data_IF_091210903006
#
_entry.id   IF_091210903006
#
_cell.length_a   1.000
_cell.length_b   1.000
_cell.length_c   1.000
_cell.angle_alpha   90.00
_cell.angle_beta   90.00
_cell.angle_gamma   90.00
#
_symmetry.space_group_name_H-M   'P 1'
#
loop_
_entity.id
_entity.type
_entity.pdbx_description
1 polymer ?
2 non-polymer ?
3 water ?
#
# COMPACT_ATOMS: atom_id res chain seq x y z
N UNK A 4 -40.41 10.93 24.32
CA UNK A 4 -40.10 9.75 25.12
C UNK A 4 -39.12 8.81 24.43
N UNK A 5 -39.36 7.51 24.59
CA UNK A 5 -38.48 6.52 23.98
C UNK A 5 -38.64 6.49 22.46
N UNK A 6 -39.86 6.69 21.97
CA UNK A 6 -40.09 6.69 20.53
C UNK A 6 -39.48 7.93 19.88
N UNK A 7 -39.54 9.07 20.56
CA UNK A 7 -38.96 10.30 20.02
C UNK A 7 -37.45 10.16 19.88
N UNK A 8 -36.80 9.63 20.92
CA UNK A 8 -35.35 9.45 20.86
C UNK A 8 -34.95 8.44 19.79
N UNK A 9 -35.77 7.40 19.62
CA UNK A 9 -35.48 6.42 18.57
C UNK A 9 -35.57 7.06 17.19
N UNK A 10 -36.57 7.90 16.97
CA UNK A 10 -36.70 8.58 15.68
C UNK A 10 -35.53 9.53 15.44
N UNK A 11 -35.18 10.33 16.45
CA UNK A 11 -34.08 11.27 16.30
C UNK A 11 -32.76 10.55 16.03
N UNK A 12 -32.51 9.46 16.74
CA UNK A 12 -31.30 8.67 16.48
C UNK A 12 -31.31 8.09 15.07
N UNK A 13 -32.48 7.63 14.62
CA UNK A 13 -32.59 7.11 13.26
C UNK A 13 -32.37 8.20 12.22
N UNK A 14 -32.81 9.42 12.52
CA UNK A 14 -32.54 10.54 11.62
C UNK A 14 -31.04 10.81 11.53
N UNK A 15 -30.36 10.84 12.67
CA UNK A 15 -28.92 11.07 12.65
C UNK A 15 -28.16 9.94 11.99
N UNK A 16 -28.63 8.70 12.16
CA UNK A 16 -28.00 7.57 11.48
C UNK A 16 -28.14 7.70 9.97
N UNK A 17 -29.33 8.11 9.51
CA UNK A 17 -29.53 8.33 8.08
C UNK A 17 -28.65 9.46 7.58
N UNK A 18 -28.41 10.47 8.43
CA UNK A 18 -27.51 11.56 8.05
C UNK A 18 -26.10 11.04 7.81
N UNK A 19 -25.56 10.30 8.78
CA UNK A 19 -24.24 9.68 8.60
C UNK A 19 -24.28 8.69 7.44
N UNK A 20 -25.42 8.05 7.22
CA UNK A 20 -25.56 7.07 6.14
C UNK A 20 -25.30 7.73 4.78
N UNK A 21 -26.00 8.83 4.50
CA UNK A 21 -25.90 9.45 3.18
C UNK A 21 -24.57 10.17 3.00
N UNK A 22 -23.95 10.63 4.10
CA UNK A 22 -22.64 11.26 3.99
C UNK A 22 -21.59 10.23 3.59
N UNK A 23 -21.52 9.13 4.34
CA UNK A 23 -20.57 8.08 4.01
C UNK A 23 -20.84 7.49 2.62
N UNK A 24 -22.12 7.40 2.24
CA UNK A 24 -22.44 6.86 0.94
C UNK A 24 -21.91 7.72 -0.19
N UNK A 25 -22.16 9.03 -0.10
CA UNK A 25 -21.69 9.94 -1.16
C UNK A 25 -20.17 10.08 -1.16
N UNK A 26 -19.54 9.92 0.01
CA UNK A 26 -18.09 9.90 0.05
C UNK A 26 -17.55 8.68 -0.67
N UNK A 27 -18.19 7.53 -0.49
CA UNK A 27 -17.81 6.33 -1.24
C UNK A 27 -18.05 6.54 -2.73
N UNK A 28 -19.17 7.17 -3.08
CA UNK A 28 -19.49 7.42 -4.48
C UNK A 28 -18.45 8.31 -5.13
N UNK A 29 -17.99 9.34 -4.41
CA UNK A 29 -16.96 10.21 -4.96
C UNK A 29 -15.63 9.49 -5.07
N UNK A 30 -15.32 8.62 -4.11
CA UNK A 30 -14.13 7.78 -4.21
C UNK A 30 -14.18 6.91 -5.46
N UNK A 31 -15.35 6.32 -5.75
CA UNK A 31 -15.50 5.51 -6.96
C UNK A 31 -15.37 6.36 -8.22
N UNK A 32 -15.95 7.57 -8.19
CA UNK A 32 -15.93 8.42 -9.37
C UNK A 32 -14.51 8.90 -9.66
N UNK A 33 -13.80 9.38 -8.62
CA UNK A 33 -12.43 9.80 -8.81
C UNK A 33 -11.55 8.64 -9.28
N UNK A 34 -11.79 7.45 -8.75
CA UNK A 34 -10.93 6.32 -9.05
C UNK A 34 -11.16 5.77 -10.45
N UNK A 35 -12.43 5.50 -10.80
CA UNK A 35 -12.73 4.90 -12.10
C UNK A 35 -12.28 5.80 -13.25
N UNK A 36 -12.40 7.11 -13.07
CA UNK A 36 -12.00 8.07 -14.09
C UNK A 36 -10.56 8.55 -13.92
N UNK A 37 -9.83 8.03 -12.93
CA UNK A 37 -8.45 8.40 -12.74
C UNK A 37 -7.58 7.91 -13.89
N UNK A 38 -6.37 8.45 -13.96
CA UNK A 38 -5.44 8.07 -15.01
C UNK A 38 -4.93 6.65 -14.79
N UNK A 39 -4.44 6.05 -15.88
CA UNK A 39 -3.95 4.68 -15.86
C UNK A 39 -2.73 4.54 -16.76
N UNK A 40 -1.68 5.30 -16.45
CA UNK A 40 -0.39 5.17 -17.13
C UNK A 40 0.48 4.24 -16.31
N UNK A 41 0.89 3.12 -16.91
CA UNK A 41 1.51 2.02 -16.18
C UNK A 41 2.91 1.75 -16.72
N UNK A 42 3.90 1.82 -15.85
CA UNK A 42 5.27 1.43 -16.18
C UNK A 42 5.47 -0.06 -15.97
N UNK A 43 4.90 -0.60 -14.89
CA UNK A 43 5.02 -2.00 -14.53
C UNK A 43 3.68 -2.72 -14.75
N UNK A 44 3.72 -4.04 -14.56
CA UNK A 44 2.52 -4.85 -14.41
C UNK A 44 2.76 -5.81 -13.26
N UNK A 45 1.67 -6.17 -12.56
CA UNK A 45 1.82 -6.88 -11.30
C UNK A 45 2.41 -8.27 -11.48
N UNK A 46 2.16 -8.92 -12.63
CA UNK A 46 2.78 -10.22 -12.88
C UNK A 46 4.30 -10.10 -12.99
N UNK A 47 4.77 -8.98 -13.54
CA UNK A 47 6.21 -8.76 -13.65
C UNK A 47 6.85 -8.68 -12.26
N UNK A 48 6.27 -7.89 -11.37
CA UNK A 48 6.82 -7.73 -10.03
C UNK A 48 6.69 -9.04 -9.25
N UNK A 49 5.57 -9.74 -9.43
CA UNK A 49 5.32 -10.95 -8.65
C UNK A 49 6.30 -12.06 -9.04
N UNK A 50 6.54 -12.24 -10.35
CA UNK A 50 7.48 -13.27 -10.78
C UNK A 50 8.90 -12.94 -10.35
N UNK A 51 9.28 -11.66 -10.39
CA UNK A 51 10.62 -11.27 -9.98
C UNK A 51 10.83 -11.51 -8.48
N UNK A 52 9.80 -11.26 -7.67
CA UNK A 52 9.93 -11.49 -6.24
C UNK A 52 9.86 -12.98 -5.92
N UNK A 53 9.02 -13.72 -6.65
CA UNK A 53 8.88 -15.15 -6.40
C UNK A 53 10.15 -15.91 -6.77
N UNK A 54 10.88 -15.44 -7.77
CA UNK A 54 12.14 -16.10 -8.16
C UNK A 54 13.15 -16.07 -7.01
N UNK A 55 13.23 -14.94 -6.31
CA UNK A 55 14.22 -14.74 -5.26
C UNK A 55 13.66 -14.95 -3.86
N UNK A 56 12.45 -15.51 -3.74
CA UNK A 56 11.88 -15.74 -2.42
C UNK A 56 12.60 -16.84 -1.65
N UNK A 57 13.38 -17.67 -2.34
CA UNK A 57 14.17 -18.69 -1.68
C UNK A 57 15.47 -18.21 -1.07
N UNK A 58 15.87 -16.98 -1.38
CA UNK A 58 17.08 -16.40 -0.81
C UNK A 58 16.76 -15.72 0.51
N UNK A 59 17.83 -15.34 1.22
CA UNK A 59 17.68 -14.43 2.34
C UNK A 59 17.03 -13.14 1.84
N UNK A 60 16.02 -12.67 2.56
CA UNK A 60 15.15 -11.61 2.03
C UNK A 60 15.94 -10.34 1.71
N UNK A 61 17.08 -10.13 2.37
CA UNK A 61 17.90 -8.95 2.09
C UNK A 61 18.69 -9.13 0.79
N UNK A 62 19.17 -10.35 0.53
CA UNK A 62 19.78 -10.66 -0.77
C UNK A 62 18.73 -10.56 -1.86
N UNK A 63 17.51 -11.01 -1.58
CA UNK A 63 16.42 -10.87 -2.54
C UNK A 63 16.13 -9.40 -2.82
N UNK A 64 16.11 -8.58 -1.77
CA UNK A 64 15.91 -7.13 -1.93
C UNK A 64 16.87 -6.56 -2.96
N UNK A 65 18.16 -6.84 -2.81
CA UNK A 65 19.17 -6.25 -3.69
C UNK A 65 19.00 -6.72 -5.12
N UNK A 66 18.78 -8.03 -5.32
CA UNK A 66 18.64 -8.56 -6.68
C UNK A 66 17.37 -8.03 -7.35
N UNK A 67 16.31 -7.83 -6.56
CA UNK A 67 15.08 -7.29 -7.13
C UNK A 67 15.28 -5.84 -7.57
N UNK A 68 15.97 -5.05 -6.73
CA UNK A 68 16.22 -3.64 -7.07
C UNK A 68 17.08 -3.55 -8.32
N UNK A 69 18.15 -4.36 -8.39
CA UNK A 69 19.04 -4.33 -9.55
C UNK A 69 18.29 -4.69 -10.82
N UNK A 70 17.41 -5.69 -10.75
CA UNK A 70 16.64 -6.09 -11.92
C UNK A 70 15.63 -5.01 -12.31
N UNK A 71 14.98 -4.40 -11.32
CA UNK A 71 14.03 -3.33 -11.62
C UNK A 71 14.72 -2.13 -12.25
N UNK A 72 15.96 -1.86 -11.86
CA UNK A 72 16.71 -0.77 -12.48
C UNK A 72 17.13 -1.11 -13.89
N UNK A 73 17.49 -2.37 -14.14
CA UNK A 73 17.91 -2.77 -15.49
C UNK A 73 16.76 -2.72 -16.47
N UNK A 74 15.57 -3.19 -16.06
CA UNK A 74 14.44 -3.28 -16.97
C UNK A 74 13.60 -2.01 -17.02
N UNK A 75 13.67 -1.16 -16.00
CA UNK A 75 12.94 0.11 -15.99
C UNK A 75 13.87 1.24 -15.55
N UNK A 76 14.87 1.57 -16.36
CA UNK A 76 15.80 2.64 -16.00
C UNK A 76 15.10 4.00 -15.97
N UNK A 77 15.41 4.77 -14.94
CA UNK A 77 14.79 6.06 -14.75
C UNK A 77 13.52 6.05 -13.92
N UNK A 78 13.12 4.89 -13.40
CA UNK A 78 11.89 4.79 -12.61
C UNK A 78 12.13 4.19 -11.23
N UNK A 79 13.37 3.98 -10.83
CA UNK A 79 13.70 3.45 -9.51
C UNK A 79 14.60 4.44 -8.80
N UNK A 80 14.31 4.71 -7.53
CA UNK A 80 15.12 5.64 -6.75
C UNK A 80 16.53 5.11 -6.60
N UNK A 81 17.51 6.01 -6.68
CA UNK A 81 18.90 5.62 -6.52
C UNK A 81 19.17 5.20 -5.07
N UNK A 82 20.36 4.65 -4.86
CA UNK A 82 20.74 4.16 -3.53
C UNK A 82 20.69 5.27 -2.49
N UNK A 83 21.04 6.50 -2.90
CA UNK A 83 21.07 7.61 -1.96
C UNK A 83 19.69 7.94 -1.41
N UNK A 84 18.63 7.60 -2.13
CA UNK A 84 17.27 7.92 -1.72
C UNK A 84 16.52 6.74 -1.13
N UNK A 85 17.16 5.58 -1.02
CA UNK A 85 16.54 4.43 -0.38
C UNK A 85 16.67 4.54 1.14
N UNK A 86 15.58 4.23 1.85
CA UNK A 86 15.54 4.39 3.30
C UNK A 86 14.40 3.55 3.85
N UNK A 87 14.66 2.88 4.98
CA UNK A 87 13.62 2.18 5.71
C UNK A 87 12.85 3.16 6.56
N UNK A 88 11.55 3.27 6.32
CA UNK A 88 10.67 4.19 7.04
C UNK A 88 9.53 3.40 7.66
N UNK A 89 9.25 3.64 8.93
CA UNK A 89 8.14 2.97 9.61
C UNK A 89 6.82 3.35 8.97
N UNK A 90 5.91 2.38 8.92
CA UNK A 90 4.56 2.59 8.42
C UNK A 90 3.58 2.17 9.51
N UNK A 91 2.78 3.12 9.98
CA UNK A 91 1.75 2.87 10.99
C UNK A 91 0.40 3.19 10.35
N UNK A 92 -0.34 2.14 9.99
CA UNK A 92 -1.61 2.30 9.30
C UNK A 92 -2.58 1.23 9.77
N UNK A 93 -3.84 1.61 9.93
CA UNK A 93 -4.91 0.66 10.23
C UNK A 93 -4.67 -0.22 11.44
N UNK A 94 -3.88 0.27 12.40
CA UNK A 94 -3.61 -0.48 13.61
C UNK A 94 -2.40 -1.38 13.57
N UNK A 95 -1.74 -1.52 12.42
CA UNK A 95 -0.54 -2.33 12.33
C UNK A 95 0.69 -1.44 12.13
N UNK A 96 1.86 -2.01 12.41
CA UNK A 96 3.13 -1.30 12.30
C UNK A 96 4.10 -2.15 11.50
N UNK A 97 4.51 -1.64 10.34
CA UNK A 97 5.57 -2.25 9.56
C UNK A 97 6.57 -1.19 9.14
N UNK A 98 7.39 -1.49 8.14
CA UNK A 98 8.30 -0.51 7.58
C UNK A 98 8.43 -0.75 6.09
N UNK A 99 8.82 0.30 5.36
CA UNK A 99 8.86 0.26 3.92
C UNK A 99 10.17 0.82 3.41
N UNK A 100 10.51 0.46 2.18
CA UNK A 100 11.57 1.09 1.40
C UNK A 100 11.01 1.38 0.02
N UNK A 101 10.69 2.65 -0.24
CA UNK A 101 10.08 3.04 -1.50
C UNK A 101 11.10 2.98 -2.63
N UNK A 102 10.75 2.30 -3.70
CA UNK A 102 11.57 2.22 -4.90
C UNK A 102 11.02 3.02 -6.06
N UNK A 103 9.69 3.06 -6.22
CA UNK A 103 9.05 3.79 -7.29
C UNK A 103 7.69 4.26 -6.80
N UNK A 104 7.28 5.45 -7.24
CA UNK A 104 5.97 5.98 -6.89
C UNK A 104 5.60 7.06 -7.89
N UNK A 105 4.35 7.02 -8.35
CA UNK A 105 3.84 8.03 -9.27
C UNK A 105 2.40 8.31 -8.88
N UNK A 106 1.68 8.99 -9.78
CA UNK A 106 0.26 9.24 -9.55
C UNK A 106 -0.54 7.95 -9.65
N UNK A 107 -0.06 6.98 -10.43
CA UNK A 107 -0.82 5.77 -10.75
C UNK A 107 -0.21 4.48 -10.25
N UNK A 108 1.07 4.48 -9.83
CA UNK A 108 1.74 3.25 -9.42
C UNK A 108 2.65 3.53 -8.23
N UNK A 109 3.06 2.44 -7.58
CA UNK A 109 4.16 2.50 -6.63
C UNK A 109 4.73 1.10 -6.46
N UNK A 110 6.02 1.04 -6.16
CA UNK A 110 6.74 -0.21 -5.90
C UNK A 110 7.58 0.00 -4.65
N UNK A 111 7.45 -0.89 -3.67
CA UNK A 111 8.21 -0.74 -2.43
C UNK A 111 8.47 -2.11 -1.83
N UNK A 112 9.51 -2.15 -0.99
CA UNK A 112 9.77 -3.31 -0.14
C UNK A 112 9.10 -3.08 1.21
N UNK A 113 8.40 -4.09 1.70
CA UNK A 113 7.60 -3.94 2.91
C UNK A 113 7.81 -5.15 3.82
N UNK A 114 7.60 -4.92 5.11
CA UNK A 114 7.61 -6.00 6.08
C UNK A 114 7.65 -5.46 7.49
N UNK A 115 7.92 -6.37 8.43
CA UNK A 115 7.93 -6.04 9.85
C UNK A 115 8.81 -7.03 10.58
N UNK A 116 9.46 -6.53 11.65
CA UNK A 116 10.23 -7.37 12.56
C UNK A 116 9.48 -7.68 13.84
N UNK A 117 8.21 -7.27 13.94
CA UNK A 117 7.37 -7.52 15.09
C UNK A 117 6.08 -8.20 14.62
N UNK A 118 5.44 -8.89 15.55
CA UNK A 118 4.11 -9.42 15.29
C UNK A 118 3.11 -8.27 15.29
N UNK A 119 2.38 -8.11 14.19
CA UNK A 119 1.46 -7.00 14.05
C UNK A 119 0.30 -7.42 13.14
N UNK A 120 -0.75 -6.61 13.14
CA UNK A 120 -1.90 -6.86 12.30
C UNK A 120 -2.94 -5.77 12.48
N UNK A 121 -3.85 -5.71 11.51
CA UNK A 121 -4.92 -4.72 11.57
C UNK A 121 -5.66 -4.61 10.25
N UNK A 122 -6.19 -3.41 10.01
CA UNK A 122 -7.01 -3.15 8.82
C UNK A 122 -6.13 -2.93 7.60
N UNK A 123 -6.58 -3.43 6.45
CA UNK A 123 -5.79 -3.32 5.23
C UNK A 123 -5.94 -1.95 4.56
N UNK A 124 -7.06 -1.29 4.77
CA UNK A 124 -7.43 -0.09 4.03
C UNK A 124 -8.33 -0.41 2.85
N UNK A 125 -9.22 0.53 2.56
CA UNK A 125 -10.12 0.40 1.41
C UNK A 125 -9.95 1.62 0.53
N UNK A 126 -9.55 1.41 -0.72
CA UNK A 126 -9.21 2.49 -1.62
C UNK A 126 -9.35 1.99 -3.05
N UNK A 127 -9.33 2.94 -3.99
CA UNK A 127 -9.37 2.60 -5.41
C UNK A 127 -7.95 2.36 -5.92
N UNK A 128 -7.41 1.21 -5.50
CA UNK A 128 -6.07 0.81 -5.91
C UNK A 128 -5.94 -0.69 -5.74
N UNK A 129 -5.22 -1.33 -6.66
CA UNK A 129 -4.98 -2.76 -6.63
C UNK A 129 -3.60 -3.02 -6.07
N UNK A 130 -3.53 -3.57 -4.87
CA UNK A 130 -2.28 -3.81 -4.16
C UNK A 130 -1.98 -5.30 -4.20
N UNK A 131 -0.73 -5.64 -4.51
CA UNK A 131 -0.28 -7.03 -4.56
C UNK A 131 1.01 -7.18 -3.78
N UNK A 132 1.09 -8.22 -2.95
CA UNK A 132 2.23 -8.48 -2.09
C UNK A 132 2.75 -9.89 -2.36
N UNK A 133 4.01 -10.01 -2.75
CA UNK A 133 4.67 -11.29 -2.94
C UNK A 133 5.61 -11.52 -1.76
N UNK A 134 5.33 -12.56 -0.98
CA UNK A 134 6.06 -12.82 0.26
C UNK A 134 7.44 -13.36 -0.05
N UNK A 135 8.47 -12.74 0.53
CA UNK A 135 9.82 -13.27 0.48
C UNK A 135 10.14 -14.12 1.71
N UNK A 136 9.68 -13.70 2.88
CA UNK A 136 9.90 -14.43 4.12
C UNK A 136 8.71 -14.22 5.03
N UNK A 137 8.53 -15.15 5.96
CA UNK A 137 7.50 -15.03 6.98
C UNK A 137 6.15 -15.57 6.57
N UNK A 138 5.12 -15.11 7.27
CA UNK A 138 3.75 -15.54 7.03
C UNK A 138 2.83 -14.32 6.92
N UNK A 139 1.84 -14.43 6.03
CA UNK A 139 0.87 -13.38 5.76
C UNK A 139 -0.52 -14.01 5.88
N UNK A 140 -1.25 -13.65 6.93
CA UNK A 140 -2.63 -14.09 7.11
C UNK A 140 -3.58 -13.01 6.65
N UNK A 141 -4.53 -13.40 5.79
CA UNK A 141 -5.54 -12.49 5.28
C UNK A 141 -6.92 -12.98 5.67
N UNK A 142 -7.75 -12.07 6.19
CA UNK A 142 -9.12 -12.34 6.56
C UNK A 142 -10.02 -11.45 5.72
N UNK A 143 -10.76 -12.06 4.78
CA UNK A 143 -11.57 -11.29 3.85
C UNK A 143 -12.90 -10.89 4.46
N UNK A 144 -13.42 -9.75 3.99
CA UNK A 144 -14.72 -9.28 4.43
C UNK A 144 -15.81 -10.26 4.03
N UNK A 145 -16.82 -10.39 4.90
CA UNK A 145 -17.94 -11.27 4.62
C UNK A 145 -17.70 -12.73 4.92
N UNK A 146 -16.56 -13.08 5.51
CA UNK A 146 -16.25 -14.46 5.85
C UNK A 146 -15.85 -14.53 7.32
N UNK A 147 -15.97 -15.74 7.88
CA UNK A 147 -15.58 -16.02 9.25
C UNK A 147 -14.28 -16.81 9.35
N UNK A 148 -13.56 -16.97 8.24
CA UNK A 148 -12.35 -17.79 8.21
C UNK A 148 -11.26 -17.06 7.44
N UNK A 149 -10.02 -17.21 7.91
CA UNK A 149 -8.85 -16.56 7.33
C UNK A 149 -7.94 -17.59 6.66
N UNK A 150 -7.01 -17.08 5.86
CA UNK A 150 -6.07 -17.90 5.12
C UNK A 150 -4.66 -17.37 5.33
N UNK A 151 -3.69 -18.29 5.41
CA UNK A 151 -2.29 -17.94 5.64
C UNK A 151 -1.51 -18.19 4.35
N UNK A 152 -0.61 -17.27 4.03
CA UNK A 152 0.20 -17.35 2.83
C UNK A 152 1.68 -17.33 3.20
N UNK A 153 2.49 -17.91 2.34
CA UNK A 153 3.87 -18.28 2.64
C UNK A 153 4.80 -17.72 1.57
N UNK A 154 6.12 -17.79 1.78
CA UNK A 154 7.05 -17.27 0.78
C UNK A 154 6.80 -17.87 -0.60
N UNK A 155 6.81 -17.00 -1.61
CA UNK A 155 6.47 -17.36 -2.97
C UNK A 155 5.05 -17.05 -3.36
N UNK A 156 4.15 -16.87 -2.39
CA UNK A 156 2.76 -16.57 -2.68
C UNK A 156 2.57 -15.08 -2.93
N UNK A 157 1.47 -14.75 -3.60
CA UNK A 157 1.11 -13.37 -3.89
C UNK A 157 -0.33 -13.13 -3.49
N UNK A 158 -0.54 -12.15 -2.61
CA UNK A 158 -1.88 -11.71 -2.21
C UNK A 158 -2.24 -10.49 -3.03
N UNK A 159 -3.41 -10.51 -3.65
CA UNK A 159 -3.88 -9.41 -4.49
C UNK A 159 -5.04 -8.74 -3.78
N UNK A 160 -4.80 -7.55 -3.23
CA UNK A 160 -5.83 -6.76 -2.57
C UNK A 160 -6.60 -5.98 -3.64
N UNK A 161 -7.84 -6.37 -3.89
CA UNK A 161 -8.59 -5.84 -5.02
C UNK A 161 -9.10 -4.43 -4.73
N UNK A 162 -9.45 -3.73 -5.81
CA UNK A 162 -9.99 -2.39 -5.70
C UNK A 162 -11.29 -2.43 -4.92
N UNK A 163 -11.40 -1.56 -3.91
CA UNK A 163 -12.59 -1.50 -3.08
C UNK A 163 -12.70 -2.60 -2.04
N UNK A 164 -11.76 -3.53 -2.00
CA UNK A 164 -11.80 -4.62 -1.03
C UNK A 164 -11.18 -4.18 0.30
N UNK A 165 -11.73 -4.71 1.39
CA UNK A 165 -11.18 -4.50 2.72
C UNK A 165 -10.95 -5.84 3.40
N UNK A 166 -9.77 -6.01 3.98
CA UNK A 166 -9.43 -7.23 4.68
C UNK A 166 -8.77 -6.89 6.00
N UNK A 167 -8.68 -7.90 6.87
CA UNK A 167 -7.81 -7.85 8.02
C UNK A 167 -6.50 -8.54 7.67
N UNK A 168 -5.38 -7.87 7.93
CA UNK A 168 -4.07 -8.41 7.60
C UNK A 168 -3.30 -8.62 8.90
N UNK A 169 -2.48 -9.66 8.92
CA UNK A 169 -1.68 -9.99 10.09
C UNK A 169 -0.37 -10.64 9.64
N UNK A 170 0.74 -10.09 10.11
CA UNK A 170 2.07 -10.58 9.75
C UNK A 170 2.82 -10.99 11.00
N UNK A 171 3.64 -12.04 10.88
CA UNK A 171 4.48 -12.49 11.97
C UNK A 171 5.85 -11.82 11.90
N UNK A 172 6.58 -11.91 13.01
CA UNK A 172 7.90 -11.29 13.08
C UNK A 172 8.83 -11.86 12.02
N UNK A 173 9.47 -10.96 11.27
CA UNK A 173 10.36 -11.39 10.21
C UNK A 173 9.69 -11.68 8.89
N UNK A 174 8.54 -11.06 8.62
CA UNK A 174 7.85 -11.21 7.35
C UNK A 174 8.20 -10.05 6.44
N UNK A 175 8.65 -10.36 5.22
CA UNK A 175 9.06 -9.33 4.28
C UNK A 175 8.55 -9.68 2.89
N UNK A 176 8.18 -8.65 2.13
CA UNK A 176 7.50 -8.86 0.86
C UNK A 176 7.79 -7.72 -0.09
N UNK A 177 7.57 -7.98 -1.38
CA UNK A 177 7.64 -6.96 -2.42
C UNK A 177 6.21 -6.56 -2.77
N UNK A 178 5.96 -5.25 -2.79
CA UNK A 178 4.62 -4.71 -2.93
C UNK A 178 4.53 -3.81 -4.15
N UNK A 179 3.47 -3.99 -4.93
CA UNK A 179 3.21 -3.18 -6.11
C UNK A 179 1.78 -2.66 -6.04
N UNK A 180 1.61 -1.35 -6.15
CA UNK A 180 0.30 -0.72 -6.12
C UNK A 180 -0.04 -0.10 -7.45
N UNK A 181 -1.31 -0.22 -7.84
CA UNK A 181 -1.78 0.30 -9.12
C UNK A 181 -3.16 0.88 -8.96
N UNK A 182 -3.35 2.12 -9.41
CA UNK A 182 -4.63 2.80 -9.31
C UNK A 182 -4.52 4.27 -9.01
N UNK A 183 -5.38 4.79 -8.13
CA UNK A 183 -5.37 6.19 -7.74
C UNK A 183 -4.58 6.30 -6.44
N UNK A 184 -3.25 6.37 -6.59
CA UNK A 184 -2.36 6.29 -5.43
C UNK A 184 -2.61 7.40 -4.41
N UNK A 185 -2.83 8.66 -4.80
CA UNK A 185 -3.08 9.69 -3.77
C UNK A 185 -4.24 9.38 -2.83
N UNK A 186 -5.26 8.64 -3.30
CA UNK A 186 -6.40 8.33 -2.45
C UNK A 186 -6.07 7.33 -1.35
N UNK A 187 -4.81 6.90 -1.26
CA UNK A 187 -4.37 5.98 -0.22
C UNK A 187 -3.59 6.68 0.89
N UNK A 188 -3.22 7.95 0.70
CA UNK A 188 -2.37 8.64 1.66
C UNK A 188 -3.06 8.82 3.00
N UNK A 189 -4.37 9.08 2.98
CA UNK A 189 -5.12 9.28 4.23
C UNK A 189 -5.04 8.04 5.11
N UNK A 190 -5.16 6.85 4.52
CA UNK A 190 -5.01 5.63 5.29
C UNK A 190 -3.58 5.45 5.80
N UNK A 191 -2.60 5.83 4.99
CA UNK A 191 -1.20 5.60 5.34
C UNK A 191 -0.73 6.50 6.48
N UNK A 192 -1.36 7.66 6.64
CA UNK A 192 -0.89 8.66 7.59
C UNK A 192 -1.77 8.80 8.82
N UNK A 193 -2.93 8.14 8.83
CA UNK A 193 -3.93 8.36 9.89
C UNK A 193 -3.36 8.01 11.27
N UNK A 194 -2.76 6.83 11.40
CA UNK A 194 -2.23 6.42 12.69
C UNK A 194 -1.02 7.25 13.11
N UNK A 195 -0.32 7.86 12.16
CA UNK A 195 0.73 8.81 12.53
C UNK A 195 0.12 10.10 13.06
N UNK A 196 -0.99 10.54 12.48
CA UNK A 196 -1.63 11.79 12.91
C UNK A 196 -2.35 11.60 14.24
N UNK A 197 -3.05 10.48 14.42
CA UNK A 197 -3.96 10.32 15.54
C UNK A 197 -3.52 9.27 16.56
N UNK A 198 -2.31 8.72 16.43
CA UNK A 198 -1.86 7.72 17.39
C UNK A 198 -0.39 7.90 17.76
N UNK A 199 0.51 7.74 16.79
CA UNK A 199 1.93 7.73 17.09
C UNK A 199 2.50 9.13 17.29
N UNK A 200 1.89 10.15 16.66
CA UNK A 200 2.38 11.52 16.71
C UNK A 200 3.81 11.65 16.21
N UNK A 201 4.28 10.67 15.43
CA UNK A 201 5.66 10.60 14.96
C UNK A 201 5.79 11.46 13.71
N UNK A 202 6.02 12.75 13.92
CA UNK A 202 6.04 13.71 12.83
C UNK A 202 7.31 13.64 12.00
N UNK A 203 8.40 13.09 12.56
CA UNK A 203 9.62 12.90 11.76
C UNK A 203 9.42 11.77 10.77
N UNK A 204 8.73 10.70 11.18
CA UNK A 204 8.38 9.64 10.23
C UNK A 204 7.45 10.16 9.15
N UNK A 205 6.49 11.01 9.51
CA UNK A 205 5.66 11.68 8.52
C UNK A 205 6.52 12.51 7.56
N UNK A 206 7.51 13.22 8.11
CA UNK A 206 8.45 13.96 7.29
C UNK A 206 9.18 13.03 6.32
N UNK A 207 9.66 11.89 6.83
CA UNK A 207 10.33 10.91 5.97
C UNK A 207 9.41 10.41 4.87
N UNK A 208 8.14 10.16 5.20
CA UNK A 208 7.23 9.54 4.24
C UNK A 208 6.94 10.46 3.06
N UNK A 209 6.63 11.73 3.34
CA UNK A 209 6.34 12.67 2.28
C UNK A 209 7.61 13.06 1.52
N UNK A 210 8.78 12.89 2.14
CA UNK A 210 10.03 13.23 1.46
C UNK A 210 10.32 12.23 0.35
N UNK A 211 10.21 10.93 0.66
CA UNK A 211 10.52 9.90 -0.34
C UNK A 211 9.44 9.86 -1.42
N UNK A 212 8.19 10.14 -1.06
CA UNK A 212 7.13 10.20 -2.08
C UNK A 212 7.36 11.37 -3.03
N UNK A 213 7.74 12.53 -2.49
CA UNK A 213 8.02 13.67 -3.35
C UNK A 213 9.24 13.42 -4.22
N UNK A 214 10.24 12.72 -3.68
CA UNK A 214 11.42 12.39 -4.48
C UNK A 214 11.07 11.41 -5.60
N UNK A 215 10.23 10.41 -5.31
CA UNK A 215 9.81 9.48 -6.34
C UNK A 215 8.99 10.19 -7.41
N UNK A 216 8.12 11.12 -7.02
CA UNK A 216 7.37 11.90 -7.99
C UNK A 216 8.29 12.74 -8.85
N UNK A 217 9.28 13.39 -8.22
CA UNK A 217 10.22 14.22 -8.97
C UNK A 217 11.06 13.38 -9.91
N UNK A 218 11.38 12.13 -9.54
CA UNK A 218 12.11 11.26 -10.44
C UNK A 218 11.29 10.96 -11.69
N UNK A 219 10.01 10.63 -11.51
CA UNK A 219 9.15 10.33 -12.65
C UNK A 219 8.99 11.56 -13.54
N UNK A 220 8.85 12.74 -12.94
CA UNK A 220 8.75 13.97 -13.73
C UNK A 220 10.04 14.23 -14.50
N UNK A 221 11.19 14.00 -13.86
CA UNK A 221 12.46 14.22 -14.55
C UNK A 221 12.63 13.25 -15.71
N UNK A 222 12.22 11.99 -15.52
CA UNK A 222 12.34 11.00 -16.60
C UNK A 222 11.36 11.30 -17.73
N UNK A 223 10.14 11.74 -17.40
CA UNK A 223 9.17 12.08 -18.43
C UNK A 223 9.63 13.28 -19.25
N UNK A 224 10.32 14.24 -18.62
CA UNK A 224 10.83 15.38 -19.37
C UNK A 224 11.98 14.98 -20.28
N UNK A 225 12.81 14.03 -19.86
CA UNK A 225 13.93 13.60 -20.68
C UNK A 225 13.48 12.75 -21.85
N UNK A 226 12.39 12.00 -21.70
CA UNK A 226 11.90 11.18 -22.80
C UNK A 226 11.29 12.00 -23.93
N UNK A 227 10.98 13.26 -23.69
CA UNK A 227 10.48 14.16 -24.72
C UNK A 227 11.49 15.20 -25.16
N UNK A 228 12.39 15.62 -24.28
CA UNK A 228 13.38 16.62 -24.61
C UNK A 228 13.56 17.67 -23.53
X LIG B 1 1.44 5.91 1.14
X LIG B 1 1.95 5.07 -0.04
X LIG B 1 0.77 4.47 -0.82
X LIG B 1 0.03 3.45 0.05
X LIG B 1 0.94 2.40 0.71
X LIG B 1 2.16 3.03 1.39
X LIG B 1 2.88 3.92 0.38
X LIG B 1 4.23 4.57 0.75
X LIG B 1 4.30 5.79 -0.16
X LIG B 1 2.93 5.95 -0.79
X LIG B 1 3.12 1.93 1.84
X LIG B 1 2.41 0.81 2.54
X LIG B 1 1.11 0.55 2.43
X LIG B 1 0.16 1.51 1.72
X LIG B 1 -0.90 0.70 0.97
X LIG B 1 -1.61 -0.32 1.86
X LIG B 1 -0.58 -1.29 2.44
X LIG B 1 0.48 -0.55 3.25
X LIG B 1 -0.53 2.39 2.77
X LIG B 1 2.66 6.67 -1.73
X LIG B 1 -1.31 -2.24 3.33
X LIG B 1 -1.76 -4.58 4.01
X LIG B 1 -2.25 -3.91 1.77
X LIG B 1 0.04 -4.15 2.48
X LIG B 1 -1.34 -3.75 2.90
#
# INVERSE_FOLDING_TARGET
GGGGRSVDTMALWLGLRAVLVVAGLAVLLQLIRGWLSSKSYVFNREEIARLAKEHSGLDYEVAFSKIIVELRKKHPGHILQDEDLQWVFVNAGGWMGSMCLLHASLTEYVLLFGTAVDTGGHSGRYWAEISDTILSGTFRQWKEGTTKSEIFYPGDTIVHEVGEATSVQWSSGTWMVEYGRGFIPSTLAFALADTIFSTQDFLTLFYTVKVYSKALLLEASTHLSQLGFFAAA
ZWY C01 C02 C03 C04 C05 C06 C07 C08 C09 C10 C12 C13 C14 C15 C16 C17 C18 C19 C25 O11 O20 O22 O23 O24 S21
#
